data_IF_243382816191
#
_entry.id   IF_243382816191
#
_cell.length_a   1.000
_cell.length_b   1.000
_cell.length_c   1.000
_cell.angle_alpha   90.00
_cell.angle_beta   90.00
_cell.angle_gamma   90.00
#
_symmetry.space_group_name_H-M   'P 1'
#
loop_
_entity.id
_entity.type
_entity.pdbx_description
1 polymer ?
#
# COMPACT_ATOMS: atom_id res chain seq x y z
N UNK A 1 18.83 -14.18 17.87
CA UNK A 1 18.37 -14.21 17.01
C UNK A 1 17.00 -13.93 16.81
N UNK A 2 15.42 -13.70 16.21
CA UNK A 2 14.85 -13.44 16.02
C UNK A 2 13.84 -13.23 14.75
N UNK A 3 12.64 -14.01 13.96
CA UNK A 3 12.57 -13.93 13.33
C UNK A 3 11.11 -12.47 13.12
N UNK A 4 11.29 -11.75 12.53
CA UNK A 4 10.52 -9.96 12.18
C UNK A 4 9.37 -9.95 11.68
N UNK A 5 9.02 -11.51 11.36
CA UNK A 5 7.99 -11.66 10.48
C UNK A 5 6.19 -12.65 11.64
N UNK A 6 7.30 -14.12 12.44
CA UNK A 6 6.65 -14.71 13.06
C UNK A 6 6.87 -14.64 14.49
N UNK A 7 8.26 -14.31 14.90
CA UNK A 7 8.62 -14.34 16.38
C UNK A 7 9.14 -15.66 16.58
N UNK A 8 9.65 -16.39 15.63
CA UNK A 8 10.12 -17.72 16.15
C UNK A 8 11.25 -17.66 15.88
N UNK A 9 12.27 -18.16 16.98
CA UNK A 9 13.73 -18.65 17.62
C UNK A 9 14.85 -18.64 15.76
N UNK A 10 15.62 -17.74 15.36
CA UNK A 10 16.65 -18.03 14.20
C UNK A 10 17.59 -18.83 14.24
N UNK A 11 17.70 -19.40 15.69
CA UNK A 11 18.66 -20.05 15.96
C UNK A 11 18.98 -21.67 15.80
N UNK A 12 17.73 -21.99 15.94
CA UNK A 12 17.53 -23.13 15.66
C UNK A 12 16.55 -23.86 13.75
N UNK A 13 17.16 -22.65 13.24
CA UNK A 13 15.86 -22.53 11.75
C UNK A 13 17.24 -22.02 10.49
N UNK A 14 17.34 -22.94 9.05
CA UNK A 14 17.82 -21.92 7.77
C UNK A 14 17.20 -20.33 8.25
N UNK A 15 18.23 -19.61 8.53
CA UNK A 15 18.38 -18.17 8.50
C UNK A 15 18.83 -18.09 7.01
N UNK A 16 17.88 -16.71 6.46
CA UNK A 16 17.71 -16.19 5.08
C UNK A 16 17.58 -14.58 5.43
N UNK A 17 18.28 -13.86 4.30
CA UNK A 17 18.37 -12.61 4.53
C UNK A 17 17.61 -12.09 3.71
N UNK A 18 16.86 -11.34 4.33
CA UNK A 18 15.04 -11.08 3.50
C UNK A 18 15.29 -9.32 3.40
N UNK A 19 14.87 -9.00 2.38
CA UNK A 19 14.93 -7.73 1.94
C UNK A 19 13.31 -7.08 2.38
N UNK A 20 13.41 -5.64 3.19
CA UNK A 20 11.57 -5.72 3.52
C UNK A 20 11.08 -5.46 2.29
N UNK A 21 11.69 -4.63 1.42
CA UNK A 21 11.32 -3.93 -0.05
C UNK A 21 11.86 -5.40 -1.25
N UNK A 22 11.45 -6.34 -1.61
CA UNK A 22 11.89 -6.95 -2.31
C UNK A 22 12.57 -6.51 -3.56
N UNK A 23 13.80 -6.85 -3.95
CA UNK A 23 14.54 -6.31 -4.74
C UNK A 23 13.56 -6.31 -6.67
N UNK A 24 12.66 -7.67 -6.24
CA UNK A 24 11.91 -7.93 -7.56
C UNK A 24 10.41 -7.29 -7.66
N UNK A 25 10.35 -6.20 -6.32
CA UNK A 25 9.01 -5.12 -5.69
C UNK A 25 9.43 -4.13 -6.74
N UNK A 26 9.82 -3.41 -7.01
CA UNK A 26 10.36 -2.39 -7.62
C UNK A 26 10.92 -2.36 -9.04
N UNK A 27 10.85 -1.39 -9.56
CA UNK A 27 11.85 -1.67 -11.28
C UNK A 27 13.24 -2.28 -10.96
N UNK A 28 14.15 -2.85 -11.63
CA UNK A 28 15.40 -3.69 -11.52
C UNK A 28 15.98 -1.99 -11.74
N UNK A 29 17.08 -1.85 -10.94
CA UNK A 29 18.34 -0.83 -10.64
C UNK A 29 17.88 0.18 -10.01
N UNK A 30 16.71 0.29 -9.66
CA UNK A 30 15.91 1.37 -9.07
C UNK A 30 16.73 1.66 -7.60
N UNK A 31 16.88 0.39 -6.95
CA UNK A 31 17.39 0.42 -5.76
C UNK A 31 18.80 0.27 -5.38
N UNK A 32 19.46 1.11 -7.18
CA UNK A 32 21.05 1.01 -6.69
C UNK A 32 21.10 2.10 -6.03
N UNK A 33 21.94 2.15 -4.96
CA UNK A 33 22.43 3.63 -4.14
C UNK A 33 21.30 4.25 -3.36
N UNK A 34 20.36 3.26 -3.09
CA UNK A 34 18.98 3.98 -2.45
C UNK A 34 19.52 2.57 -1.04
N UNK A 35 18.65 2.89 0.06
CA UNK A 35 18.56 1.96 1.06
C UNK A 35 17.68 1.23 1.00
N UNK A 36 18.03 0.10 1.90
CA UNK A 36 16.87 -1.02 1.59
C UNK A 36 17.47 -1.94 2.98
N UNK A 37 16.06 -1.85 3.72
CA UNK A 37 15.91 -2.38 5.07
C UNK A 37 16.14 -3.85 5.14
N UNK A 38 17.16 -4.64 5.33
CA UNK A 38 17.71 -6.10 4.97
C UNK A 38 17.80 -6.93 6.21
N UNK A 39 16.58 -7.35 6.40
CA UNK A 39 16.79 -8.76 8.09
C UNK A 39 16.86 -9.37 8.01
N UNK A 40 17.00 -10.51 8.88
CA UNK A 40 16.90 -12.54 9.29
C UNK A 40 15.66 -13.00 9.35
N UNK A 41 15.28 -13.70 8.53
CA UNK A 41 14.32 -14.29 8.59
C UNK A 41 14.13 -15.59 8.21
N UNK A 42 12.80 -16.65 8.72
CA UNK A 42 12.60 -17.70 8.42
C UNK A 42 11.96 -17.77 6.62
N UNK A 43 12.63 -18.94 6.20
CA UNK A 43 12.18 -19.13 5.00
C UNK A 43 10.93 -19.20 4.54
N UNK A 44 10.19 -19.86 5.63
CA UNK A 44 8.42 -19.47 5.31
C UNK A 44 8.00 -17.89 5.55
N UNK A 45 8.53 -17.38 6.17
CA UNK A 45 7.97 -16.41 6.35
C UNK A 45 8.64 -15.50 4.77
N UNK A 46 9.74 -15.42 4.64
CA UNK A 46 10.55 -14.93 3.24
C UNK A 46 9.64 -15.47 2.20
N UNK A 47 9.44 -16.64 2.03
CA UNK A 47 8.15 -17.45 1.15
C UNK A 47 7.39 -16.67 0.89
N UNK A 48 6.11 -16.33 1.77
CA UNK A 48 5.03 -15.88 1.77
C UNK A 48 5.38 -14.74 1.17
N UNK A 49 6.76 -14.09 2.14
CA UNK A 49 6.48 -12.75 1.30
C UNK A 49 6.58 -12.16 -0.08
N UNK A 50 7.76 -13.29 -0.38
CA UNK A 50 7.85 -13.30 -1.63
C UNK A 50 6.77 -13.30 -2.88
N UNK A 51 6.14 -14.73 -2.46
CA UNK A 51 4.64 -14.87 -3.09
C UNK A 51 3.41 -13.42 -3.55
N UNK A 52 3.87 -13.17 -2.19
CA UNK A 52 2.90 -12.01 -2.01
C UNK A 52 3.26 -10.73 -3.49
N UNK A 53 4.65 -10.33 -3.14
CA UNK A 53 5.11 -9.25 -3.57
C UNK A 53 5.22 -9.30 -5.13
N UNK A 54 4.90 -11.09 -5.68
CA UNK A 54 5.10 -10.90 -7.15
C UNK A 54 4.14 -10.63 -8.02
N UNK A 55 2.51 -11.11 -7.41
CA UNK A 55 1.46 -10.37 -8.36
C UNK A 55 1.41 -9.08 -8.41
N UNK A 56 1.41 -8.46 -6.75
CA UNK A 56 1.28 -7.17 -6.51
C UNK A 56 2.02 -6.40 -7.02
N UNK A 57 3.08 -6.60 -7.12
CA UNK A 57 4.42 -5.88 -7.95
C UNK A 57 4.08 -6.07 -9.11
N UNK A 58 3.70 -6.86 -10.17
CA UNK A 58 3.25 -6.87 -11.39
C UNK A 58 1.72 -6.06 -11.25
N UNK A 59 1.26 -5.68 -11.03
CA UNK A 59 -0.03 -4.95 -10.72
C UNK A 59 0.28 -3.47 -10.66
N UNK A 60 0.61 -3.37 -9.69
CA UNK A 60 1.29 -1.75 -8.84
C UNK A 60 2.25 -1.14 -9.94
N UNK A 61 2.88 -1.70 -11.12
CA UNK A 61 3.88 -1.04 -11.91
C UNK A 61 3.37 -0.56 -12.54
N UNK A 62 1.72 -1.24 -13.32
CA UNK A 62 1.56 -0.52 -14.35
C UNK A 62 0.79 1.13 -14.13
N UNK A 63 1.07 1.94 -14.80
CA UNK A 63 0.92 3.09 -14.66
C UNK A 63 -0.59 2.86 -15.23
N UNK A 64 -1.84 3.63 -14.54
CA UNK A 64 -3.20 3.61 -15.11
C UNK A 64 -3.08 5.47 -15.82
N UNK A 65 -4.03 5.26 -16.76
CA UNK A 65 -4.72 6.14 -17.30
C UNK A 65 -3.49 7.23 -17.79
N UNK A 66 -2.74 7.06 -18.63
CA UNK A 66 -1.55 7.26 -18.96
C UNK A 66 -0.58 8.30 -17.76
N UNK A 67 -1.35 8.39 -16.66
CA UNK A 67 -0.15 8.46 -15.65
C UNK A 67 1.16 8.12 -15.17
N UNK A 68 1.72 8.51 -15.40
CA UNK A 68 3.49 8.07 -15.18
C UNK A 68 4.05 8.78 -14.31
N UNK A 69 4.82 7.54 -12.76
CA UNK A 69 5.31 7.82 -12.05
C UNK A 69 6.74 8.95 -12.78
N UNK A 70 7.18 10.02 -12.31
CA UNK A 70 8.22 10.31 -12.57
C UNK A 70 9.56 9.80 -13.22
N UNK A 71 9.61 9.04 -12.40
CA UNK A 71 11.33 8.37 -13.10
C UNK A 71 10.71 6.94 -13.16
N UNK A 72 9.33 6.95 -14.07
CA UNK A 72 9.25 5.76 -14.79
C UNK A 72 9.63 5.88 -16.32
N UNK A 73 10.60 5.55 -16.21
CA UNK A 73 11.42 5.20 -17.26
C UNK A 73 11.38 4.10 -18.64
N UNK A 74 12.28 4.13 -20.03
CA UNK A 74 11.65 2.92 -20.42
C UNK A 74 11.90 1.47 -20.39
N UNK A 75 13.32 1.97 -18.68
CA UNK A 75 13.54 0.32 -18.68
C UNK A 75 12.43 -0.03 -17.40
N UNK A 76 12.13 0.82 -16.55
CA UNK A 76 10.61 0.46 -15.76
C UNK A 76 9.36 0.09 -16.66
N UNK A 77 9.21 0.24 -17.35
CA UNK A 77 8.01 0.21 -18.67
C UNK A 77 8.25 -1.16 -19.26
N UNK A 78 9.54 -1.63 -19.76
CA UNK A 78 9.69 -2.93 -20.43
C UNK A 78 9.78 -3.74 -19.14
N UNK A 79 10.12 -3.53 -17.72
CA UNK A 79 10.02 -4.60 -16.50
C UNK A 79 8.58 -4.50 -16.14
N UNK A 80 7.76 -3.69 -16.06
CA UNK A 80 6.70 -3.72 -15.85
C UNK A 80 5.34 -5.19 -16.74
N UNK A 81 6.24 -4.48 -18.14
CA UNK A 81 5.43 -5.28 -19.53
C UNK A 81 5.93 -7.02 -19.01
N UNK A 82 7.55 -6.88 -18.95
CA UNK A 82 7.95 -8.56 -18.53
C UNK A 82 7.48 -9.19 -16.97
N UNK A 83 7.00 -8.24 -15.75
CA UNK A 83 6.39 -8.90 -15.04
C UNK A 83 4.96 -9.27 -15.51
N UNK A 84 4.33 -8.47 -15.67
CA UNK A 84 2.80 -8.70 -16.25
C UNK A 84 2.38 -10.39 -17.37
N UNK A 85 3.49 -10.28 -18.21
CA UNK A 85 3.75 -11.28 -18.89
C UNK A 85 3.59 -13.19 -18.05
N UNK A 86 4.56 -12.63 -16.71
CA UNK A 86 5.06 -13.61 -16.00
C UNK A 86 4.11 -14.11 -14.96
N UNK A 87 3.68 -12.69 -13.89
CA UNK A 87 2.93 -13.15 -13.33
C UNK A 87 2.25 -13.32 -12.96
N UNK A 88 0.65 -14.12 -12.15
CA UNK A 88 -0.28 -15.04 -12.42
C UNK A 88 -0.86 -14.01 -11.15
N UNK A 89 -1.93 -13.20 -11.56
CA UNK A 89 -3.20 -12.67 -10.69
C UNK A 89 -3.67 -14.01 -9.44
N UNK A 90 -3.61 -13.70 -8.88
CA UNK A 90 -4.31 -14.49 -7.80
C UNK A 90 -5.80 -14.15 -7.90
N UNK A 91 -6.30 -13.35 -8.26
CA UNK A 91 -8.06 -13.14 -8.36
C UNK A 91 -8.13 -13.91 -9.54
N UNK A 92 -7.74 -13.73 -10.82
CA UNK A 92 -8.61 -14.15 -11.80
C UNK A 92 -8.01 -15.48 -12.16
N UNK A 93 -6.52 -15.82 -11.49
CA UNK A 93 -5.93 -16.98 -12.19
C UNK A 93 -4.87 -17.38 -13.75
N UNK A 94 -4.75 -16.13 -14.23
CA UNK A 94 -4.80 -15.86 -15.40
C UNK A 94 -3.17 -14.72 -15.50
N UNK A 95 -2.64 -14.88 -16.29
CA UNK A 95 -1.08 -13.70 -16.32
C UNK A 95 -1.85 -12.68 -16.01
N UNK A 96 -1.18 -11.86 -15.45
CA UNK A 96 -1.56 -10.38 -15.12
C UNK A 96 -1.76 -9.41 -15.91
N UNK A 97 -1.02 -9.58 -17.46
CA UNK A 97 -0.97 -9.19 -18.90
C UNK A 97 -2.70 -9.39 -19.42
N UNK A 98 -3.24 -10.99 -18.93
CA UNK A 98 -4.29 -11.08 -19.64
C UNK A 98 -5.49 -10.77 -18.33
N UNK A 99 -5.51 -10.65 -17.35
CA UNK A 99 -6.21 -10.55 -15.77
C UNK A 99 -7.52 -8.79 -16.00
N UNK A 100 -7.61 -8.38 -17.37
CA UNK A 100 -8.91 -7.52 -17.57
C UNK A 100 -10.33 -7.93 -16.74
N UNK A 101 -10.82 -7.53 -16.21
CA UNK A 101 -11.86 -8.29 -15.06
C UNK A 101 -13.48 -7.02 -16.30
N UNK A 102 -14.00 -8.01 -16.98
CA UNK A 102 -15.61 -7.27 -17.41
C UNK A 102 -16.59 -7.26 -16.29
N UNK A 103 -17.08 -6.08 -16.56
CA UNK A 103 -18.23 -5.42 -16.33
C UNK A 103 -19.48 -5.65 -17.04
N UNK A 104 -20.20 -6.28 -17.09
CA UNK A 104 -21.62 -5.91 -17.85
C UNK A 104 -22.53 -5.07 -17.12
N UNK A 105 -23.15 -3.96 -17.51
CA UNK A 105 -23.83 -3.03 -17.05
C UNK A 105 -25.13 -3.15 -17.86
N UNK A 106 -26.03 -3.13 -16.92
CA UNK A 106 -27.82 -3.35 -17.71
C UNK A 106 -28.14 -2.35 -17.57
N UNK A 107 -28.69 -1.02 -18.30
CA UNK A 107 -29.18 0.48 -17.64
C UNK A 107 -30.40 0.00 -18.65
N UNK A 108 -31.71 0.39 -17.92
CA UNK A 108 -32.83 -0.23 -18.71
C UNK A 108 -33.47 1.73 -19.23
N UNK A 109 -33.99 1.48 -20.35
CA UNK A 109 -34.04 2.58 -21.03
C UNK A 109 -35.60 2.72 -21.77
N UNK A 110 -36.17 3.34 -21.27
CA UNK A 110 -37.68 3.41 -21.42
C UNK A 110 -38.75 2.36 -21.08
N UNK A 111 -39.75 1.97 -21.53
CA UNK A 111 -40.65 0.81 -21.62
C UNK A 111 -40.01 -0.30 -22.02
N UNK A 112 -39.44 0.18 -23.09
CA UNK A 112 -38.97 -1.11 -24.15
C UNK A 112 -37.14 -1.51 -24.79
N UNK A 113 -36.55 -0.34 -23.95
CA UNK A 113 -34.85 -0.60 -24.12
C UNK A 113 -34.56 -1.16 -23.88
N UNK A 114 -33.34 -2.05 -23.08
CA UNK A 114 -32.35 -2.33 -22.69
C UNK A 114 -30.74 -1.67 -23.18
N UNK A 115 -29.92 -0.67 -22.36
CA UNK A 115 -28.68 -0.38 -22.91
C UNK A 115 -27.83 -1.63 -22.33
N UNK A 116 -27.06 -2.06 -22.87
CA UNK A 116 -25.77 -3.06 -22.38
C UNK A 116 -24.59 -2.32 -22.37
N UNK A 117 -24.07 -1.93 -21.30
CA UNK A 117 -22.33 -1.79 -21.23
C UNK A 117 -21.49 -2.33 -20.97
N UNK A 118 -20.45 -2.59 -22.07
CA UNK A 118 -19.42 -3.42 -21.53
C UNK A 118 -18.20 -2.91 -20.85
N UNK A 119 -17.64 -2.95 -19.73
CA UNK A 119 -16.25 -2.28 -19.07
C UNK A 119 -15.57 -3.27 -18.65
N UNK A 120 -14.46 -2.85 -19.52
CA UNK A 120 -12.89 -3.86 -19.05
C UNK A 120 -12.13 -2.88 -18.20
N UNK A 121 -12.04 -3.30 -16.68
CA UNK A 121 -11.11 -2.94 -15.85
C UNK A 121 -9.46 -3.20 -15.79
N UNK A 122 -8.97 -2.70 -15.66
CA UNK A 122 -7.28 -3.11 -15.06
C UNK A 122 -7.41 -4.39 -14.39
N UNK A 123 -6.18 -5.24 -14.81
CA UNK A 123 -5.92 -6.17 -13.50
C UNK A 123 -6.08 -5.72 -11.95
N UNK A 124 -6.76 -6.41 -11.16
CA UNK A 124 -6.98 -6.04 -10.08
C UNK A 124 -5.98 -6.15 -8.57
N UNK A 125 -5.49 -5.83 -8.15
CA UNK A 125 -4.52 -6.30 -6.62
C UNK A 125 -6.19 -7.41 -5.76
N UNK A 126 -5.27 -7.85 -5.20
CA UNK A 126 -6.62 -8.79 -3.88
C UNK A 126 -6.37 -7.87 -2.81
N UNK A 127 -7.33 -7.45 -2.31
CA UNK A 127 -7.02 -6.13 -0.93
C UNK A 127 -6.46 -6.89 0.19
N UNK A 128 -6.86 -8.12 0.36
CA UNK A 128 -6.18 -8.69 1.52
C UNK A 128 -4.96 -9.42 1.47
N UNK A 129 -4.73 -9.86 0.45
CA UNK A 129 -2.86 -9.80 -0.11
C UNK A 129 -2.28 -8.18 0.23
N UNK A 130 -3.08 -7.60 -0.14
CA UNK A 130 -1.93 -6.40 -0.40
C UNK A 130 -2.02 -5.83 1.11
N UNK A 131 -3.16 -5.53 2.11
CA UNK A 131 -2.60 -5.72 3.50
C UNK A 131 -1.60 -6.57 4.41
N UNK A 132 -1.97 -8.03 3.57
CA UNK A 132 -0.94 -8.57 4.70
C UNK A 132 0.30 -8.67 3.55
N UNK A 133 0.84 -8.36 2.57
CA UNK A 133 1.95 -7.97 2.44
C UNK A 133 2.39 -6.55 3.10
N UNK A 134 1.91 -5.43 3.40
CA UNK A 134 1.93 -4.02 3.93
C UNK A 134 2.26 -4.73 5.54
N UNK A 135 1.69 -5.65 5.85
CA UNK A 135 1.85 -6.09 7.70
C UNK A 135 3.06 -6.49 7.43
N UNK A 136 3.66 -7.34 6.60
CA UNK A 136 4.92 -7.70 6.72
C UNK A 136 5.72 -7.30 6.79
N UNK A 137 5.61 -5.64 5.39
CA UNK A 137 6.46 -4.72 5.58
C UNK A 137 6.63 -3.95 6.86
N UNK A 138 5.69 -3.59 7.19
CA UNK A 138 5.55 -2.74 8.38
C UNK A 138 6.26 -3.68 9.58
N UNK A 139 6.01 -4.81 9.28
CA UNK A 139 6.52 -5.74 10.92
C UNK A 139 8.46 -5.68 10.54
N UNK A 140 9.05 -5.83 9.11
CA UNK A 140 10.37 -5.46 9.08
C UNK A 140 10.62 -4.06 9.69
N UNK A 141 9.75 -2.89 9.49
CA UNK A 141 10.19 -1.65 9.85
C UNK A 141 9.87 -1.43 11.41
N UNK A 142 9.22 -2.26 11.36
CA UNK A 142 9.03 -1.64 13.42
C UNK A 142 10.14 -2.51 14.28
N UNK A 143 10.72 -3.72 13.21
CA UNK A 143 12.04 -4.60 13.83
C UNK A 143 13.03 -3.53 14.02
N UNK A 144 12.92 -2.80 12.92
CA UNK A 144 14.08 -2.14 12.88
C UNK A 144 14.09 -0.69 13.37
N UNK A 145 13.15 -0.23 13.62
CA UNK A 145 12.77 1.17 14.63
C UNK A 145 12.42 0.77 16.50
N UNK A 146 12.57 -0.16 16.74
CA UNK A 146 13.09 -0.95 18.09
C UNK A 146 13.26 -1.81 17.97
N UNK A 147 14.87 -1.69 17.34
CA UNK A 147 15.60 -2.90 17.35
C UNK A 147 16.52 -2.91 18.77
N UNK A 148 16.76 -3.88 19.59
CA UNK A 148 17.53 -3.48 20.98
C UNK A 148 19.01 -4.71 20.49
N UNK A 149 20.04 -3.33 20.55
CA UNK A 149 21.32 -4.40 20.05
C UNK A 149 21.41 -5.42 21.06
N UNK A 150 21.33 -5.18 22.61
CA UNK A 150 21.70 -6.45 23.44
C UNK A 150 20.74 -7.58 23.32
N UNK A 151 19.64 -7.65 22.68
CA UNK A 151 18.91 -8.29 22.45
C UNK A 151 18.89 -9.14 21.40
N UNK A 152 19.48 -8.21 20.25
CA UNK A 152 19.30 -9.18 18.62
C UNK A 152 18.48 -8.90 18.14
N UNK A 153 17.20 -8.51 18.58
CA UNK A 153 15.76 -8.39 18.00
C UNK A 153 15.11 -6.94 18.41
N UNK A 154 14.41 -6.83 17.48
CA UNK A 154 12.95 -5.26 17.44
C UNK A 154 11.74 -6.26 17.60
N UNK A 155 10.28 -5.61 18.03
CA UNK A 155 9.31 -5.73 18.57
C UNK A 155 8.64 -5.49 17.95
N UNK A 156 7.59 -5.80 17.72
CA UNK A 156 6.15 -5.19 17.11
C UNK A 156 5.17 -4.41 17.55
N UNK A 157 4.44 -3.70 16.95
CA UNK A 157 3.28 -2.87 17.64
C UNK A 157 2.26 -3.60 18.42
N UNK A 158 1.80 -2.85 19.80
CA UNK A 158 1.38 -3.30 20.62
C UNK A 158 -0.34 -3.51 19.90
N UNK A 159 -0.89 -4.20 20.61
CA UNK A 159 -2.46 -3.89 19.82
C UNK A 159 -2.79 -4.35 18.73
N UNK A 160 -3.32 -3.81 17.88
CA UNK A 160 -3.97 -4.96 16.71
C UNK A 160 -3.64 -3.67 15.21
N UNK A 161 -3.48 -4.64 13.85
CA UNK A 161 -3.34 -4.00 12.89
C UNK A 161 -5.09 -3.75 12.17
N UNK A 162 -5.11 -2.82 11.94
CA UNK A 162 -6.13 -1.73 11.75
C UNK A 162 -5.95 -0.91 10.39
N UNK A 163 -6.16 -1.66 8.81
CA UNK A 163 -5.89 -1.02 8.26
C UNK A 163 -7.26 -0.77 7.80
N UNK A 164 -7.52 1.18 6.50
CA UNK A 164 -8.12 1.74 6.27
C UNK A 164 -8.74 1.62 5.14
N UNK A 165 -7.77 1.59 4.24
CA UNK A 165 -8.17 1.95 2.57
C UNK A 165 -6.95 1.82 1.70
N UNK A 166 -7.14 0.77 0.57
CA UNK A 166 -5.98 1.10 -0.25
C UNK A 166 -6.85 1.44 -1.74
N UNK A 167 -6.05 2.62 -2.00
CA UNK A 167 -6.48 3.64 -3.28
C UNK A 167 -5.43 3.58 -4.11
N UNK A 168 -6.22 3.89 -5.51
CA UNK A 168 -4.91 4.42 -6.62
C UNK A 168 -4.59 5.75 -6.46
N UNK A 169 -3.50 6.03 -7.72
CA UNK A 169 -2.55 7.19 -7.76
C UNK A 169 -4.17 8.41 -8.12
N UNK A 170 -4.92 7.91 -9.10
CA UNK A 170 -6.14 8.84 -9.43
C UNK A 170 -7.46 9.21 -8.86
N UNK A 171 -7.12 8.89 -7.04
CA UNK A 171 -7.41 8.63 -6.11
C UNK A 171 -6.97 9.02 -4.92
N UNK A 172 -6.29 9.69 -4.83
CA UNK A 172 -5.17 10.34 -3.87
C UNK A 172 -6.11 11.36 -3.00
N UNK A 173 -6.55 12.20 -3.70
CA UNK A 173 -7.47 13.75 -3.13
C UNK A 173 -8.50 13.04 -2.23
N UNK A 174 -9.36 11.81 -2.44
CA UNK A 174 -10.64 11.46 -1.83
C UNK A 174 -10.64 11.89 -0.42
N UNK A 175 -11.26 12.07 -0.11
CA UNK A 175 -11.81 12.91 1.62
C UNK A 175 -11.02 12.11 2.46
N UNK A 176 -11.17 10.60 2.54
CA UNK A 176 -10.64 9.61 3.34
C UNK A 176 -9.44 9.82 3.33
N UNK A 177 -8.67 9.59 2.43
CA UNK A 177 -7.08 9.82 2.48
C UNK A 177 -6.56 11.38 2.70
N UNK A 178 -6.90 12.36 2.38
CA UNK A 178 -7.03 13.99 3.35
C UNK A 178 -7.15 14.10 4.24
N UNK A 179 -8.26 13.73 4.66
CA UNK A 179 -8.64 13.44 6.46
C UNK A 179 -7.55 12.50 7.06
N UNK A 180 -7.52 11.58 6.75
CA UNK A 180 -5.83 11.02 7.42
C UNK A 180 -4.70 11.01 6.86
N UNK A 181 -4.65 12.30 6.49
CA UNK A 181 -3.48 12.39 5.97
C UNK A 181 -3.45 13.82 6.89
N UNK A 182 -4.46 14.96 7.25
CA UNK A 182 -4.12 16.09 8.23
C UNK A 182 -4.08 15.48 9.52
N UNK A 183 -5.10 14.49 9.88
CA UNK A 183 -5.52 14.03 11.15
C UNK A 183 -4.13 13.58 11.91
N UNK A 184 -3.00 13.09 11.08
CA UNK A 184 -1.66 12.28 11.54
C UNK A 184 -0.64 13.08 11.18
N UNK A 185 -0.99 14.19 10.76
CA UNK A 185 0.21 15.40 10.53
C UNK A 185 1.71 15.67 11.50
N UNK A 186 0.64 15.91 12.30
CA UNK A 186 1.42 16.32 13.84
C UNK A 186 2.14 15.38 14.31
N UNK A 187 1.57 13.77 13.69
CA UNK A 187 2.22 12.93 14.51
C UNK A 187 3.86 12.63 14.85
N UNK A 188 4.52 12.52 15.42
CA UNK A 188 5.89 12.44 16.10
C UNK A 188 5.92 11.62 14.87
N UNK A 189 7.31 11.48 13.52
CA UNK A 189 7.49 11.23 12.44
C UNK A 189 8.64 9.88 12.92
N UNK A 190 8.24 8.77 13.10
CA UNK A 190 9.47 7.19 13.15
C UNK A 190 9.87 6.93 12.01
N UNK A 191 9.60 6.99 11.11
CA UNK A 191 9.93 6.60 9.93
C UNK A 191 8.93 7.66 9.25
N UNK A 192 10.13 8.20 8.10
CA UNK A 192 10.07 9.02 6.79
C UNK A 192 10.59 8.36 5.91
N UNK A 193 10.18 7.38 5.00
CA UNK A 193 11.04 7.26 4.30
C UNK A 193 10.88 7.11 2.10
N UNK A 194 12.10 7.43 2.10
CA UNK A 194 11.64 7.28 0.30
C UNK A 194 12.89 6.52 -0.39
N UNK A 195 12.30 5.36 -0.99
CA UNK A 195 13.79 5.07 -1.74
C UNK A 195 13.52 4.41 -3.37
N UNK A 196 14.17 3.75 -3.77
CA UNK A 196 14.12 3.44 -4.81
C UNK A 196 13.71 4.07 -5.87
N UNK A 197 14.28 5.17 -6.33
CA UNK A 197 13.46 6.26 -6.73
C UNK A 197 12.50 7.16 -6.87
N UNK A 198 12.08 6.96 -5.68
CA UNK A 198 10.55 7.61 -5.22
C UNK A 198 9.63 6.34 -5.73
N UNK A 199 9.86 4.81 -6.09
CA UNK A 199 8.86 3.71 -6.53
C UNK A 199 8.14 2.92 -5.11
N UNK A 200 9.03 3.50 -4.29
CA UNK A 200 8.61 3.18 -2.58
C UNK A 200 9.02 4.47 -1.82
N UNK A 201 7.70 4.66 -0.88
CA UNK A 201 7.61 5.60 0.11
C UNK A 201 6.66 5.06 1.28
N UNK A 202 7.29 5.34 2.71
CA UNK A 202 6.77 4.49 3.69
C UNK A 202 7.16 5.45 4.85
N UNK A 203 5.50 5.84 5.36
CA UNK A 203 5.56 6.68 6.57
C UNK A 203 5.01 5.94 8.14
N UNK A 204 5.72 6.20 8.93
CA UNK A 204 5.17 5.33 10.53
C UNK A 204 5.14 6.50 11.17
N UNK A 205 4.10 6.98 12.32
CA UNK A 205 4.02 8.02 12.47
C UNK A 205 3.29 7.34 14.62
N UNK A 206 3.88 8.45 15.30
CA UNK A 206 3.31 7.76 16.75
C UNK A 206 2.66 8.57 17.66
N UNK A 207 1.46 8.38 17.87
CA UNK A 207 0.56 9.47 18.47
C UNK A 207 0.74 9.74 19.78
N UNK A 208 1.23 11.25 20.00
CA UNK A 208 1.49 11.74 20.95
C UNK A 208 1.28 11.48 22.48
N UNK A 209 -0.36 11.13 22.74
CA UNK A 209 -0.53 10.65 24.12
C UNK A 209 -0.81 9.21 24.37
N UNK A 210 -0.95 8.02 23.30
CA UNK A 210 -1.47 6.36 23.54
C UNK A 210 -0.84 6.03 22.30
N UNK A 211 -1.16 4.26 22.56
CA UNK A 211 -0.45 3.21 21.93
C UNK A 211 -0.99 3.18 20.50
N UNK A 212 -1.04 4.15 20.17
CA UNK A 212 -1.41 4.17 18.75
C UNK A 212 -0.16 4.68 17.43
N UNK A 213 -0.16 4.08 16.71
CA UNK A 213 0.78 4.37 15.31
C UNK A 213 -0.14 4.59 14.02
N UNK A 214 -0.06 5.99 13.44
CA UNK A 214 -0.11 5.69 11.88
C UNK A 214 0.70 5.39 11.06
N UNK A 215 0.10 4.31 9.71
CA UNK A 215 1.08 3.98 8.68
C UNK A 215 0.31 4.38 7.45
N UNK A 216 1.10 4.84 6.20
CA UNK A 216 0.99 4.84 5.18
C UNK A 216 1.82 3.95 3.91
N UNK A 217 2.08 3.63 2.83
CA UNK A 217 2.93 3.02 2.33
C UNK A 217 2.01 3.56 0.68
N UNK A 218 3.27 3.36 -0.39
CA UNK A 218 3.07 3.84 -1.58
C UNK A 218 3.94 2.95 -2.21
N UNK A 219 3.27 2.61 -2.60
CA UNK A 219 4.21 1.32 -3.99
C UNK A 219 3.99 1.56 -5.43
N UNK A 220 5.16 1.56 -6.10
CA UNK A 220 5.34 2.19 -7.49
C UNK A 220 4.95 3.25 -8.20
N UNK A 221 4.37 4.72 -7.18
CA UNK A 221 3.19 5.34 -7.66
C UNK A 221 2.03 5.08 -7.68
N UNK A 222 1.66 3.94 -7.79
CA UNK A 222 0.31 3.75 -7.89
C UNK A 222 -0.81 3.80 -7.24
N UNK A 223 -0.30 2.60 -5.81
CA UNK A 223 -0.84 2.36 -5.17
C UNK A 223 -0.74 2.67 -3.88
N UNK A 224 -1.80 3.40 -2.91
CA UNK A 224 -1.48 3.66 -1.54
C UNK A 224 -2.14 3.18 -0.33
N UNK A 225 -1.33 2.39 0.41
CA UNK A 225 -2.24 1.87 1.45
C UNK A 225 -2.05 2.71 2.55
N UNK A 226 -3.14 2.94 3.70
CA UNK A 226 -2.83 3.57 4.54
C UNK A 226 -3.67 2.41 6.00
N UNK A 227 -3.52 3.41 6.98
CA UNK A 227 -4.40 2.19 8.50
C UNK A 227 -3.43 2.94 9.64
N UNK A 228 -4.09 2.04 10.73
CA UNK A 228 -2.97 2.25 12.12
C UNK A 228 -2.68 1.22 12.64
N UNK A 229 -1.80 1.21 13.78
CA UNK A 229 -1.69 0.08 14.51
C UNK A 229 -2.00 0.13 16.09
N UNK A 230 -1.79 -0.45 16.98
CA UNK A 230 -2.31 -0.38 18.74
C UNK A 230 -4.10 -0.63 18.86
N UNK A 231 -4.00 0.71 19.96
CA UNK A 231 -5.41 0.23 20.89
C UNK A 231 -6.46 0.60 19.77
N UNK A 232 -7.50 -0.17 19.30
CA UNK A 232 -8.95 -0.02 18.73
C UNK A 232 -9.34 1.23 19.22
N UNK A 233 -9.70 1.37 20.39
CA UNK A 233 -10.16 2.46 20.48
C UNK A 233 -10.11 4.06 20.28
N UNK A 234 -8.52 4.14 20.68
CA UNK A 234 -8.06 5.65 19.94
C UNK A 234 -8.05 5.52 18.63
N UNK A 235 -7.89 4.64 17.55
CA UNK A 235 -8.00 4.13 16.32
C UNK A 235 -9.68 4.39 15.75
N UNK A 236 -10.64 4.42 16.25
CA UNK A 236 -11.94 4.39 16.38
C UNK A 236 -11.93 6.08 16.14
N UNK A 237 -11.94 6.74 17.92
CA UNK A 237 -11.74 7.97 17.81
C UNK A 237 -11.01 9.39 16.49
N UNK A 238 -10.00 8.01 15.88
CA UNK A 238 -9.79 8.72 14.87
C UNK A 238 -10.05 8.91 13.48
N UNK A 239 -10.73 7.68 13.44
CA UNK A 239 -11.15 7.38 11.87
C UNK A 239 -12.68 7.98 12.13
N UNK A 240 -13.54 7.86 13.41
CA UNK A 240 -14.70 8.78 13.28
C UNK A 240 -14.95 10.18 13.20
N UNK A 241 -14.28 10.63 12.61
CA UNK A 241 -13.90 11.85 12.65
C UNK A 241 -13.18 12.22 11.08
N UNK A 242 -13.12 10.76 10.19
CA UNK A 242 -13.04 11.00 8.79
C UNK A 242 -14.45 11.25 7.82
N UNK A 243 -14.00 12.33 7.21
CA UNK A 243 -15.27 12.60 6.08
C UNK A 243 -15.31 11.19 5.47
N UNK A 244 -16.57 11.02 4.80
CA UNK A 244 -17.39 10.00 4.55
C UNK A 244 -16.75 10.14 3.22
N UNK A 245 -16.55 8.87 2.20
CA UNK A 245 -16.53 8.59 0.70
C UNK A 245 -17.70 9.36 0.08
N UNK A 246 -17.40 10.42 -0.59
CA UNK A 246 -18.59 10.80 -1.47
C UNK A 246 -19.16 10.19 -2.17
N UNK A 247 -20.33 9.52 -2.62
CA UNK A 247 -20.76 8.40 -3.61
C UNK A 247 -21.82 8.85 -4.13
N UNK A 248 -22.45 9.29 -5.60
CA UNK A 248 -23.16 9.37 -6.19
C UNK A 248 -24.23 8.30 -6.39
N UNK A 249 -25.71 8.83 -6.11
CA UNK A 249 -26.67 8.06 -6.41
C UNK A 249 -27.40 8.34 -7.41
N UNK A 250 -27.65 7.23 -8.50
CA UNK A 250 -28.43 7.81 -9.51
C UNK A 250 -29.40 6.45 -9.99
N UNK A 251 -31.06 7.24 -9.22
CA UNK A 251 -32.03 6.19 -9.37
C UNK A 251 -31.94 6.03 -10.55
N UNK A 252 -32.13 4.72 -11.43
CA UNK A 252 -32.87 4.40 -12.61
C UNK A 252 -33.86 4.19 -12.89
N UNK A 253 -34.92 4.74 -12.10
CA UNK A 253 -36.25 4.72 -12.94
C UNK A 253 -37.40 3.44 -12.52
N UNK A 254 -36.71 2.47 -12.16
CA UNK A 254 -37.04 1.23 -12.16
C UNK A 254 -37.63 0.29 -10.68
N UNK A 255 -36.80 1.29 -9.77
CA UNK A 255 -36.79 1.15 -8.42
C UNK A 255 -35.51 0.47 -7.63
N UNK A 256 -34.31 0.74 -8.72
CA UNK A 256 -32.98 -0.05 -8.68
C UNK A 256 -32.19 1.70 -8.44
N UNK A 257 -31.16 1.52 -8.03
CA UNK A 257 -30.48 2.92 -7.83
C UNK A 257 -28.73 2.13 -8.33
N UNK A 258 -28.20 3.05 -9.12
CA UNK A 258 -26.75 2.63 -9.18
C UNK A 258 -25.40 3.86 -7.92
N UNK A 259 -25.05 3.29 -7.51
CA UNK A 259 -23.81 4.00 -6.63
C UNK A 259 -22.70 4.21 -7.31
N UNK A 260 -21.99 5.34 -7.70
CA UNK A 260 -20.92 5.35 -8.00
C UNK A 260 -19.79 6.57 -7.34
N UNK A 261 -18.92 6.75 -7.63
CA UNK A 261 -17.87 7.32 -7.15
C UNK A 261 -16.99 7.87 -7.64
N UNK A 262 -16.98 9.34 -8.21
CA UNK A 262 -15.65 9.75 -8.76
C UNK A 262 -14.73 10.27 -8.62
N UNK A 263 -13.06 9.53 -9.08
CA UNK A 263 -11.87 9.59 -8.29
C UNK A 263 -11.58 10.87 -8.04
N UNK A 264 -10.66 11.35 -7.36
CA UNK A 264 -10.16 12.71 -6.79
C UNK A 264 -8.63 12.95 -7.08
N UNK A 265 -8.30 13.06 -7.86
CA UNK A 265 -6.91 13.40 -8.07
C UNK A 265 -5.92 14.20 -6.85
N UNK A 266 -5.01 13.99 -6.27
CA UNK A 266 -4.22 15.26 -5.63
C UNK A 266 -3.01 15.39 -6.06
N UNK A 267 -2.86 16.40 -6.33
CA UNK A 267 -1.33 17.35 -7.16
C UNK A 267 -0.60 17.23 -6.09
N UNK A 268 0.95 16.56 -6.36
CA UNK A 268 2.38 16.26 -5.40
C UNK A 268 2.30 17.30 -4.33
N UNK A 269 2.32 18.75 -4.85
CA UNK A 269 2.51 19.88 -3.81
C UNK A 269 1.39 19.95 -2.64
N UNK A 270 0.52 19.11 -2.85
CA UNK A 270 -0.91 19.11 -1.64
C UNK A 270 -0.82 17.79 -0.92
N UNK A 271 0.24 16.99 -1.28
CA UNK A 271 0.07 15.05 -0.66
C UNK A 271 1.34 15.86 0.64
N UNK A 272 0.63 15.83 1.82
CA UNK A 272 1.05 15.96 3.31
C UNK A 272 1.34 14.72 3.56
N UNK A 273 1.32 13.37 2.71
CA UNK A 273 1.05 12.53 3.59
C UNK A 273 2.36 12.15 4.34
N UNK A 274 3.35 12.21 3.33
CA UNK A 274 5.03 12.16 3.49
C UNK A 274 6.12 13.39 3.49
N UNK A 275 4.84 14.63 4.22
CA UNK A 275 5.63 15.38 4.39
C UNK A 275 6.33 15.47 5.68
N UNK A 276 7.00 16.51 6.13
CA UNK A 276 7.45 16.46 7.84
C UNK A 276 6.42 17.56 8.11
N UNK A 277 6.40 17.25 9.31
CA UNK A 277 5.27 18.63 10.65
C UNK A 277 6.66 19.75 9.80
N UNK A 278 5.64 20.81 10.05
CA UNK A 278 6.26 21.93 10.11
C UNK A 278 7.27 22.23 11.37
N UNK A 279 8.60 22.74 10.65
CA UNK A 279 9.48 22.42 12.10
C UNK A 279 9.86 21.88 12.73
N UNK A 280 9.73 20.53 12.47
CA UNK A 280 10.44 19.11 12.91
C UNK A 280 11.99 18.91 11.61
N UNK A 281 12.76 18.34 12.62
CA UNK A 281 13.88 18.32 12.05
C UNK A 281 14.32 16.51 12.26
N UNK A 282 13.87 15.66 11.59
CA UNK A 282 14.57 14.32 11.48
C UNK A 282 15.99 14.30 11.95
N UNK A 283 16.34 13.86 13.12
CA UNK A 283 17.41 13.40 13.29
C UNK A 283 18.23 12.74 12.10
N UNK A 284 19.17 12.75 11.48
CA UNK A 284 19.47 11.91 10.74
C UNK A 284 20.63 10.53 11.36
N UNK A 285 19.77 9.54 11.39
CA UNK A 285 20.20 8.34 12.46
C UNK A 285 21.26 7.97 11.53
N UNK A 286 22.42 8.27 11.38
CA UNK A 286 23.51 7.66 11.04
C UNK A 286 23.65 5.92 11.23
#
# INVERSE_FOLDING_TARGET
MICPYCACDLTAKPVTKEHVLGRRFVPKGKLNGHWNLIVNACGPCNNRKADLENDISAITLHPEHGETHLDYDDAAKEEALRKAAKAISRRTKKPVKDSHENMKLHVPFGPNGKFSFNFTSPPQIDKDRAFELARLQLAGFFNWITYQQDEERGYWWTGGYHPLIMVRRADYGNKIIADFADAVLEWEPRILGHTAEGFYRVCVRRHPGAECWSWAMEWNGSTRLVGFLGDREVVKVVVDRLGPLQMHHHDLGNGDFMRYRTEVPLADKDDKLFALPTGATVPLTS
#
